data_IF_656939537814
#
_entry.id   IF_656939537814
#
_cell.length_a   1.000
_cell.length_b   1.000
_cell.length_c   1.000
_cell.angle_alpha   90.00
_cell.angle_beta   90.00
_cell.angle_gamma   90.00
#
_symmetry.space_group_name_H-M   'P 1'
#
loop_
_entity.id
_entity.type
_entity.pdbx_description
1 polymer ?
#
# COMPACT_ATOMS: atom_id res chain seq x y z
N UNK A 1 -72.72 -30.46 2.87
CA UNK A 1 -71.30 -30.25 3.27
C UNK A 1 -70.44 -29.94 2.43
N UNK A 2 -69.62 -28.19 2.37
CA UNK A 2 -69.05 -27.40 1.57
C UNK A 2 -67.56 -27.65 2.57
N UNK A 3 -66.62 -27.69 1.35
CA UNK A 3 -65.49 -27.65 1.75
C UNK A 3 -64.74 -26.41 1.75
N UNK A 4 -64.30 -25.99 3.41
CA UNK A 4 -63.87 -24.49 3.42
C UNK A 4 -62.47 -24.31 2.94
N UNK A 5 -61.59 -23.76 1.51
CA UNK A 5 -60.45 -23.99 1.30
C UNK A 5 -59.83 -22.93 2.12
N UNK A 6 -59.07 -22.99 2.92
CA UNK A 6 -57.67 -22.32 3.67
C UNK A 6 -56.59 -21.69 2.35
N UNK A 7 -56.78 -20.48 2.07
CA UNK A 7 -55.37 -19.83 1.10
C UNK A 7 -54.87 -19.49 2.28
N UNK A 8 -53.46 -20.42 2.35
CA UNK A 8 -52.46 -19.82 3.08
C UNK A 8 -51.31 -18.28 2.13
N UNK A 9 -51.28 -17.57 2.84
CA UNK A 9 -50.30 -16.45 1.92
C UNK A 9 -49.59 -16.21 2.92
N UNK A 10 -48.11 -16.89 1.61
CA UNK A 10 -46.66 -16.92 2.30
C UNK A 10 -46.13 -15.73 2.21
N UNK A 11 -45.88 -14.80 3.42
CA UNK A 11 -44.80 -14.07 3.07
C UNK A 11 -43.73 -13.68 2.77
N UNK A 12 -43.09 -13.71 1.89
CA UNK A 12 -41.58 -13.77 1.10
C UNK A 12 -41.17 -12.34 1.79
N UNK A 13 -39.89 -12.82 2.97
CA UNK A 13 -39.35 -11.63 3.53
C UNK A 13 -38.15 -11.42 2.67
N UNK A 14 -38.33 -10.45 1.29
CA UNK A 14 -37.13 -10.02 0.82
C UNK A 14 -35.72 -9.39 1.58
N UNK A 15 -34.97 -10.29 2.78
CA UNK A 15 -33.65 -9.60 2.95
C UNK A 15 -32.94 -8.97 1.94
N UNK A 16 -32.76 -7.84 1.69
CA UNK A 16 -31.72 -6.75 1.00
C UNK A 16 -30.88 -6.90 1.54
N UNK A 17 -29.74 -8.01 1.50
CA UNK A 17 -28.33 -7.37 1.88
C UNK A 17 -27.33 -6.46 1.23
N UNK A 18 -27.79 -5.30 2.06
CA UNK A 18 -27.02 -4.06 1.37
C UNK A 18 -25.31 -4.28 1.60
N UNK A 19 -24.77 -4.48 0.24
CA UNK A 19 -23.42 -5.24 0.73
C UNK A 19 -22.70 -3.20 0.57
N UNK A 20 -22.37 -2.41 1.78
CA UNK A 20 -21.93 -1.52 2.01
C UNK A 20 -20.43 -1.48 1.28
N UNK A 21 -19.87 -1.10 0.56
CA UNK A 21 -19.01 -0.99 -0.71
C UNK A 21 -18.34 0.31 0.22
N UNK A 22 -17.22 -0.22 1.24
CA UNK A 22 -16.44 1.08 1.93
C UNK A 22 -16.16 1.91 0.35
N UNK A 23 -16.61 3.30 0.77
CA UNK A 23 -16.35 4.53 -0.42
C UNK A 23 -14.74 4.47 -0.02
N UNK A 24 -13.78 4.05 -1.01
CA UNK A 24 -12.66 4.37 -1.26
C UNK A 24 -12.50 5.70 -1.72
N UNK A 25 -12.04 6.69 -0.66
CA UNK A 25 -11.96 8.21 -0.76
C UNK A 25 -11.01 8.18 -1.58
N UNK A 26 -10.85 8.85 -2.53
CA UNK A 26 -9.54 8.96 -3.58
C UNK A 26 -9.12 9.71 -2.89
N UNK A 27 -7.22 9.60 -2.92
CA UNK A 27 -6.22 10.33 -1.65
C UNK A 27 -6.55 12.17 -2.56
N UNK A 28 -6.62 12.95 -1.74
CA UNK A 28 -6.23 14.30 -2.31
C UNK A 28 -4.77 14.61 -2.72
N UNK A 29 -4.85 15.16 -3.70
CA UNK A 29 -2.98 15.85 -4.37
C UNK A 29 -3.08 17.03 -3.36
N UNK A 30 -1.38 16.78 -2.97
CA UNK A 30 -0.98 18.18 -2.78
C UNK A 30 -0.25 18.07 -3.48
N UNK A 31 0.36 19.81 -4.35
CA UNK A 31 1.19 20.46 -5.45
C UNK A 31 2.00 20.78 -4.25
N UNK A 32 3.67 20.62 -4.58
CA UNK A 32 4.57 20.84 -3.88
C UNK A 32 4.52 22.29 -4.46
N UNK A 33 5.29 23.21 -3.34
CA UNK A 33 6.00 24.66 -3.68
C UNK A 33 6.99 24.50 -4.70
N UNK A 34 7.64 23.64 -4.92
CA UNK A 34 9.04 23.22 -5.65
C UNK A 34 9.45 22.01 -5.83
N UNK A 35 9.91 21.60 -6.77
CA UNK A 35 10.26 20.23 -7.10
C UNK A 35 11.05 19.18 -6.09
N UNK A 36 10.42 18.34 -5.85
CA UNK A 36 11.32 17.50 -4.35
C UNK A 36 11.71 16.64 -5.37
N UNK A 37 13.33 16.44 -4.85
CA UNK A 37 14.30 15.11 -5.83
C UNK A 37 14.62 14.46 -4.73
N UNK A 38 13.81 13.25 -4.95
CA UNK A 38 13.79 11.90 -3.92
C UNK A 38 15.29 11.19 -4.18
N UNK A 39 16.26 11.67 -5.17
CA UNK A 39 17.65 10.96 -5.12
C UNK A 39 18.33 12.19 -4.35
N UNK A 40 18.09 13.61 -4.27
CA UNK A 40 18.80 13.92 -2.64
C UNK A 40 18.54 13.47 -1.40
N UNK A 41 17.63 13.86 -1.22
CA UNK A 41 17.18 14.22 -0.33
C UNK A 41 15.57 12.83 -0.45
N UNK A 42 15.22 11.95 0.94
CA UNK A 42 14.16 11.10 0.97
C UNK A 42 12.65 12.26 0.86
N UNK A 43 11.51 11.43 0.09
CA UNK A 43 10.55 12.15 0.30
C UNK A 43 9.19 11.48 0.30
N UNK A 44 8.41 11.74 1.45
CA UNK A 44 7.29 11.19 1.92
C UNK A 44 6.19 11.38 0.59
N UNK A 45 5.66 10.45 -0.66
CA UNK A 45 4.98 10.67 -1.15
C UNK A 45 3.67 10.67 -0.22
N UNK A 46 3.12 9.69 0.60
CA UNK A 46 1.67 10.01 1.47
C UNK A 46 1.87 9.12 2.51
N UNK A 47 0.57 9.63 3.40
CA UNK A 47 0.77 8.85 5.12
C UNK A 47 -1.05 8.19 4.63
N UNK A 48 -1.47 7.09 4.81
CA UNK A 48 -3.07 6.49 4.77
C UNK A 48 -3.47 5.72 5.73
N UNK A 49 -4.32 5.94 6.45
CA UNK A 49 -4.73 4.69 7.50
C UNK A 49 -5.66 3.83 6.99
N UNK A 50 -5.83 2.71 6.53
CA UNK A 50 -6.67 1.84 6.19
C UNK A 50 -6.35 0.33 6.96
N UNK A 51 -7.57 -0.39 7.53
CA UNK A 51 -7.55 -1.64 7.82
C UNK A 51 -7.07 -1.51 9.31
N UNK A 52 -7.33 -0.27 9.99
CA UNK A 52 -6.07 -0.94 11.31
C UNK A 52 -4.61 -0.64 11.18
N UNK A 53 -4.15 -0.11 9.69
CA UNK A 53 -2.96 0.03 9.76
C UNK A 53 -2.27 0.93 9.47
N UNK A 54 -0.87 1.79 9.71
CA UNK A 54 -0.75 3.23 8.97
C UNK A 54 0.70 2.90 8.03
N UNK A 55 -0.10 3.28 6.95
CA UNK A 55 1.14 3.52 5.73
C UNK A 55 1.51 4.15 5.37
N UNK A 56 3.14 4.72 5.82
CA UNK A 56 3.58 5.83 5.11
C UNK A 56 4.33 5.35 3.77
N UNK A 57 4.32 5.85 2.77
CA UNK A 57 4.88 5.33 1.37
C UNK A 57 6.06 6.64 1.21
N UNK A 58 7.00 6.27 1.02
CA UNK A 58 7.96 7.23 0.33
C UNK A 58 8.81 6.87 -0.76
N UNK A 59 9.81 7.88 -1.67
CA UNK A 59 10.62 7.15 -2.48
C UNK A 59 11.85 8.02 -1.81
N UNK A 60 13.24 7.42 -2.33
CA UNK A 60 14.94 7.88 -1.96
C UNK A 60 15.44 7.54 -2.50
N UNK A 61 16.45 7.97 -3.12
CA UNK A 61 17.55 7.52 -3.55
C UNK A 61 17.67 6.03 -4.02
N UNK A 62 17.70 4.88 -4.99
CA UNK A 62 17.75 4.09 -5.06
C UNK A 62 19.56 3.63 -4.18
N UNK A 63 19.41 2.39 -3.82
CA UNK A 63 20.71 1.86 -2.79
C UNK A 63 21.24 0.38 -2.98
N UNK A 64 22.68 0.20 -2.56
CA UNK A 64 22.89 -1.38 -2.17
C UNK A 64 22.25 -1.89 -1.22
N UNK A 65 22.24 -3.14 -1.22
CA UNK A 65 21.03 -3.98 -0.01
C UNK A 65 22.15 -5.75 0.15
N UNK A 66 21.99 -5.72 1.00
CA UNK A 66 22.44 -7.37 1.25
C UNK A 66 20.93 -8.19 1.60
N UNK A 67 20.71 -8.94 0.64
CA UNK A 67 19.45 -9.84 0.31
C UNK A 67 19.94 -10.90 -0.03
N UNK A 68 18.67 -12.14 0.15
CA UNK A 68 18.63 -13.44 -0.54
C UNK A 68 18.40 -13.28 -2.55
N UNK A 69 19.19 -13.66 -2.69
CA UNK A 69 19.35 -14.44 -4.20
C UNK A 69 19.47 -15.27 -4.95
N UNK A 70 18.83 -15.57 -6.16
CA UNK A 70 19.37 -16.71 -6.60
C UNK A 70 17.99 -18.39 -6.29
N UNK A 71 18.25 -19.31 -7.13
CA UNK A 71 17.72 -20.10 -6.51
C UNK A 71 18.72 -21.54 -6.63
N UNK A 72 19.15 -21.96 -5.48
CA UNK A 72 18.56 -22.02 -3.96
C UNK A 72 18.99 -20.70 -3.72
N UNK A 73 18.36 -19.77 -2.98
CA UNK A 73 18.70 -18.29 -2.67
C UNK A 73 20.05 -18.47 -1.49
N UNK A 74 20.62 -17.35 -1.81
CA UNK A 74 22.08 -17.17 -1.43
C UNK A 74 22.05 -15.60 -1.07
N UNK A 75 22.75 -15.25 0.09
CA UNK A 75 23.00 -13.77 0.65
C UNK A 75 23.84 -12.99 0.10
N UNK A 76 23.43 -11.65 -0.76
CA UNK A 76 24.48 -11.10 -1.34
C UNK A 76 24.52 -10.00 -1.77
N UNK A 77 25.48 -9.23 -2.20
CA UNK A 77 24.90 -7.75 -2.68
C UNK A 77 24.20 -7.71 -3.49
N UNK A 78 23.12 -6.55 -3.54
CA UNK A 78 22.60 -5.95 -4.16
C UNK A 78 22.87 -4.64 -5.37
N UNK A 79 23.51 -4.65 -6.47
CA UNK A 79 23.72 -3.15 -6.62
C UNK A 79 22.65 -2.65 -7.65
N UNK A 80 22.19 -1.42 -7.23
CA UNK A 80 21.16 -1.13 -8.35
C UNK A 80 21.53 -1.07 -9.78
N UNK A 81 20.47 -1.63 -10.58
CA UNK A 81 20.95 -1.78 -11.85
C UNK A 81 20.74 0.07 -12.26
N UNK A 82 21.67 0.74 -13.42
CA UNK A 82 22.09 1.59 -14.27
C UNK A 82 20.76 2.42 -14.00
N UNK A 83 19.44 1.43 -15.00
CA UNK A 83 18.21 2.18 -14.68
C UNK A 83 17.48 2.47 -13.48
N UNK A 84 17.85 1.57 -12.16
CA UNK A 84 16.73 1.90 -11.36
C UNK A 84 17.24 2.85 -10.20
N UNK A 85 16.81 4.08 -10.23
CA UNK A 85 16.66 5.44 -9.43
C UNK A 85 16.38 5.43 -8.61
N UNK A 86 15.54 5.12 -8.15
CA UNK A 86 14.52 5.01 -6.95
C UNK A 86 14.59 4.11 -6.10
N UNK A 87 14.57 4.18 -4.50
CA UNK A 87 13.67 2.88 -3.83
C UNK A 87 12.63 3.65 -3.49
N UNK A 88 11.49 2.11 -3.28
CA UNK A 88 10.09 2.77 -2.95
C UNK A 88 10.19 2.16 -1.56
N UNK A 89 10.06 2.87 -0.58
CA UNK A 89 9.92 2.73 0.71
C UNK A 89 8.55 2.33 1.53
N UNK A 90 8.13 1.89 2.25
CA UNK A 90 6.68 1.37 2.71
C UNK A 90 7.37 1.43 4.33
N UNK A 91 6.38 1.81 4.72
CA UNK A 91 6.43 2.10 6.89
C UNK A 91 5.28 1.70 6.91
N UNK A 92 5.02 0.10 7.50
CA UNK A 92 3.32 -0.09 8.14
C UNK A 92 3.82 -0.46 9.52
N UNK A 93 2.63 0.41 9.76
CA UNK A 93 2.92 0.86 12.03
C UNK A 93 1.66 0.05 12.26
N UNK A 94 1.46 -0.21 13.14
CA UNK A 94 0.09 -0.31 13.78
C UNK A 94 -0.18 1.20 14.60
N UNK A 95 -1.18 1.99 14.84
CA UNK A 95 -1.79 3.50 14.69
C UNK A 95 -1.47 3.70 16.47
N UNK A 96 -1.94 2.48 16.85
CA UNK A 96 -1.97 2.49 18.90
C UNK A 96 -0.59 2.64 19.68
N UNK A 97 0.20 1.35 19.03
CA UNK A 97 1.34 1.01 19.70
C UNK A 97 2.66 1.89 18.21
N UNK A 98 2.29 2.33 17.77
CA UNK A 98 3.48 3.08 16.61
C UNK A 98 4.26 1.58 15.97
N UNK A 99 4.34 0.69 16.35
CA UNK A 99 5.14 -0.18 16.53
C UNK A 99 5.15 -0.99 14.49
N UNK A 100 5.92 -0.81 14.47
CA UNK A 100 6.07 -1.72 12.52
C UNK A 100 5.48 -3.28 13.07
N UNK A 101 5.08 -3.24 11.75
CA UNK A 101 4.26 -4.53 11.26
C UNK A 101 5.17 -5.58 10.48
N UNK A 102 5.81 -6.50 11.11
CA UNK A 102 6.46 -7.67 10.45
C UNK A 102 5.92 -8.43 9.69
N UNK A 103 6.45 -9.48 8.67
CA UNK A 103 6.03 -10.58 8.42
C UNK A 103 4.78 -10.01 7.45
N UNK A 104 4.25 -9.21 6.29
CA UNK A 104 3.54 -8.95 5.35
C UNK A 104 4.34 -9.24 4.35
N UNK A 105 3.67 -9.78 2.99
CA UNK A 105 3.57 -9.67 2.00
C UNK A 105 2.80 -8.40 1.13
N UNK A 106 3.84 -7.51 0.92
CA UNK A 106 3.65 -6.15 0.11
C UNK A 106 4.09 -6.04 -1.04
N UNK A 107 2.76 -5.72 -1.61
CA UNK A 107 2.54 -5.16 -3.34
C UNK A 107 2.37 -4.14 -3.35
N UNK A 108 3.03 -3.14 -4.15
CA UNK A 108 3.07 -2.23 -5.04
C UNK A 108 2.95 -2.37 -5.76
N UNK A 109 1.63 -1.61 -6.44
CA UNK A 109 1.04 -1.83 -7.77
C UNK A 109 1.29 -0.01 -8.37
N UNK A 110 1.69 0.02 -9.75
CA UNK A 110 1.36 1.63 -9.99
C UNK A 110 1.10 1.81 -11.04
N UNK A 111 0.55 2.78 -11.90
CA UNK A 111 0.06 3.09 -13.05
C UNK A 111 0.68 4.25 -13.43
N UNK A 112 1.03 4.56 -14.45
CA UNK A 112 1.57 6.11 -15.01
C UNK A 112 0.36 6.46 -15.55
N UNK A 113 -0.49 7.42 -15.32
CA UNK A 113 -1.95 7.89 -16.03
C UNK A 113 -1.18 8.29 -17.43
N UNK A 114 -0.17 8.91 -17.89
CA UNK A 114 0.24 9.46 -18.96
C UNK A 114 0.47 8.26 -19.66
N UNK A 115 1.17 7.48 -19.57
CA UNK A 115 1.59 6.56 -20.55
C UNK A 115 0.56 5.32 -20.89
N UNK A 116 -0.28 5.11 -19.36
CA UNK A 116 -1.05 4.08 -19.06
C UNK A 116 -0.34 2.44 -18.81
N UNK A 117 1.17 2.73 -18.69
CA UNK A 117 1.82 1.56 -18.26
C UNK A 117 1.67 1.23 -16.95
N UNK A 118 1.72 -0.06 -16.29
CA UNK A 118 1.49 -0.30 -15.13
C UNK A 118 2.62 -1.22 -14.67
N UNK A 119 3.24 -1.37 -13.35
CA UNK A 119 4.14 -2.38 -13.00
C UNK A 119 3.59 -2.82 -11.53
N UNK A 120 4.15 -3.86 -10.83
CA UNK A 120 3.94 -4.00 -9.98
C UNK A 120 5.17 -4.92 -9.31
N UNK A 121 5.85 -3.92 -7.92
CA UNK A 121 6.54 -4.55 -6.99
C UNK A 121 6.06 -4.82 -6.18
N UNK A 122 7.16 -6.42 -5.49
CA UNK A 122 7.01 -7.10 -4.59
C UNK A 122 7.99 -6.43 -3.31
N UNK A 123 7.75 -5.54 -2.04
CA UNK A 123 8.28 -5.03 -1.10
C UNK A 123 8.50 -5.84 -0.20
N UNK A 124 9.83 -6.59 -0.19
CA UNK A 124 10.56 -7.77 0.83
C UNK A 124 10.60 -6.94 2.20
N UNK A 125 10.62 -7.17 3.03
CA UNK A 125 11.31 -6.49 4.40
C UNK A 125 12.59 -6.70 4.47
N UNK A 126 13.13 -4.85 4.80
CA UNK A 126 14.11 -4.76 4.94
C UNK A 126 14.24 -3.88 6.69
N UNK A 127 15.86 -4.22 6.77
CA UNK A 127 16.38 -3.67 8.26
C UNK A 127 17.15 -2.36 7.84
N UNK A 128 16.74 -0.57 7.89
CA UNK A 128 18.02 0.11 7.65
C UNK A 128 17.84 1.20 8.86
N UNK A 129 18.18 2.56 8.93
CA UNK A 129 18.23 3.31 9.88
C UNK A 129 17.40 3.22 11.00
N UNK A 130 16.14 3.19 10.08
CA UNK A 130 14.67 3.77 10.30
C UNK A 130 14.05 2.96 10.91
N UNK A 131 14.38 1.71 11.04
CA UNK A 131 14.15 0.55 12.07
C UNK A 131 13.48 -0.62 10.63
N UNK A 132 12.47 -1.53 11.15
CA UNK A 132 11.91 -2.23 10.03
C UNK A 132 11.34 -1.30 8.48
N UNK A 133 11.16 -1.54 7.35
CA UNK A 133 10.66 -0.99 6.81
C UNK A 133 10.16 -2.33 5.49
N UNK A 134 9.82 -1.77 4.18
CA UNK A 134 9.29 -2.90 2.81
C UNK A 134 9.81 -2.28 2.02
N UNK A 135 10.48 -2.14 0.98
CA UNK A 135 11.12 -1.78 0.23
C UNK A 135 11.72 -2.76 -1.35
N UNK A 136 11.65 -1.88 -2.18
CA UNK A 136 12.85 -2.44 -3.61
C UNK A 136 13.05 -1.18 -4.19
N UNK A 137 14.26 -1.41 -5.06
CA UNK A 137 14.83 -0.65 -6.39
C UNK A 137 14.09 -0.71 -7.18
N UNK A 138 13.63 0.80 -7.75
CA UNK A 138 12.80 1.06 -8.93
C UNK A 138 13.38 1.40 -10.17
N UNK A 139 13.41 1.53 -11.39
CA UNK A 139 13.06 2.73 -12.07
C UNK A 139 11.89 3.44 -12.53
N UNK A 140 10.83 2.60 -11.81
CA UNK A 140 9.63 3.19 -11.93
C UNK A 140 9.08 3.28 -13.71
N UNK A 141 8.24 4.17 -13.96
CA UNK A 141 7.76 4.64 -15.36
C UNK A 141 7.78 5.35 -16.20
N UNK A 142 8.85 6.14 -15.73
CA UNK A 142 9.27 7.22 -16.28
C UNK A 142 8.28 8.64 -15.43
N UNK A 143 8.07 10.04 -16.11
CA UNK A 143 8.04 11.02 -15.80
C UNK A 143 5.90 11.06 -15.81
N UNK A 144 5.76 11.47 -14.97
CA UNK A 144 4.15 11.15 -15.62
C UNK A 144 3.53 10.97 -14.28
N UNK A 145 1.74 11.24 -14.27
CA UNK A 145 1.23 11.11 -13.04
C UNK A 145 1.33 9.80 -12.80
N UNK A 146 1.11 8.77 -11.11
CA UNK A 146 0.89 8.02 -11.35
C UNK A 146 -0.04 7.57 -10.16
N UNK A 147 -0.98 6.77 -10.11
CA UNK A 147 -2.12 6.03 -9.33
C UNK A 147 -1.38 4.91 -9.05
N UNK A 148 -1.04 4.87 -7.24
CA UNK A 148 -0.33 3.31 -6.94
C UNK A 148 -1.30 2.87 -5.67
N UNK A 149 -1.57 1.81 -5.73
CA UNK A 149 -2.19 1.24 -4.96
C UNK A 149 -0.93 0.24 -4.32
N UNK A 150 -0.79 0.21 -2.87
CA UNK A 150 0.08 -0.83 -1.87
C UNK A 150 -0.94 -2.00 -1.38
N UNK A 151 -0.61 -3.05 -1.69
CA UNK A 151 -2.01 -4.31 -1.23
C UNK A 151 -0.69 -4.97 -0.03
N UNK A 152 -1.72 -5.31 1.44
CA UNK A 152 -0.60 -5.80 2.37
C UNK A 152 -1.27 -7.52 2.27
N UNK A 153 -0.86 -8.36 2.68
CA UNK A 153 -1.56 -9.84 2.61
C UNK A 153 -1.53 -9.64 4.37
N UNK A 154 -2.38 -10.56 5.29
CA UNK A 154 -2.06 -10.80 6.52
C UNK A 154 -0.86 -10.71 6.82
N UNK A 155 -0.17 -10.45 8.18
CA UNK A 155 0.78 -10.74 8.70
C UNK A 155 1.19 -12.28 8.88
N UNK A 156 2.07 -12.78 9.00
CA UNK A 156 1.90 -14.32 9.14
C UNK A 156 2.64 -14.42 10.62
N UNK A 157 2.15 -13.87 11.72
CA UNK A 157 3.09 -13.98 13.21
C UNK A 157 1.80 -14.33 13.94
N UNK A 158 1.77 -15.09 14.98
CA UNK A 158 0.78 -15.47 15.77
C UNK A 158 -0.10 -14.21 16.70
N UNK A 159 -1.15 -14.33 16.88
CA UNK A 159 -1.62 -13.55 17.44
C UNK A 159 -2.80 -13.93 18.92
N UNK A 160 -3.16 -13.36 19.88
CA UNK A 160 -3.58 -13.35 21.32
C UNK A 160 -5.21 -13.82 20.62
N UNK A 161 -5.73 -14.58 21.32
CA UNK A 161 -7.28 -15.34 21.16
C UNK A 161 -7.92 -13.98 20.50
N UNK A 162 -7.98 -12.84 21.90
CA UNK A 162 -8.46 -11.56 21.65
C UNK A 162 -8.81 -10.72 20.47
N UNK A 163 -7.35 -11.19 19.66
CA UNK A 163 -7.18 -10.26 18.53
C UNK A 163 -6.81 -11.15 17.36
N UNK A 164 -7.67 -12.62 17.34
CA UNK A 164 -7.81 -12.94 16.24
C UNK A 164 -7.98 -12.78 14.98
N UNK A 165 -9.04 -11.57 14.84
CA UNK A 165 -8.96 -10.67 13.74
C UNK A 165 -8.29 -9.74 13.44
N UNK A 166 -7.91 -9.30 14.22
CA UNK A 166 -6.58 -7.79 13.82
C UNK A 166 -5.85 -8.34 12.46
N UNK A 167 -5.81 -7.55 11.76
CA UNK A 167 -4.90 -8.00 10.39
C UNK A 167 -5.21 -9.11 9.29
N UNK A 168 -6.49 -9.94 9.43
CA UNK A 168 -6.89 -11.46 9.26
C UNK A 168 -7.43 -11.34 7.68
N UNK A 169 -7.54 -10.10 7.36
CA UNK A 169 -7.63 -9.60 5.52
C UNK A 169 -6.36 -9.25 5.05
N UNK A 170 -6.75 -9.42 3.81
CA UNK A 170 -6.01 -8.23 3.12
C UNK A 170 -6.05 -6.44 3.13
N UNK A 171 -5.53 -5.83 2.95
CA UNK A 171 -5.55 -4.16 3.00
C UNK A 171 -4.98 -3.74 2.12
N UNK A 172 -5.85 -2.75 1.53
CA UNK A 172 -4.88 -1.89 0.17
C UNK A 172 -5.11 -0.45 0.52
N UNK A 173 -3.58 0.10 0.58
CA UNK A 173 -3.88 2.28 0.48
C UNK A 173 -3.82 2.82 -0.60
N UNK A 174 -4.50 3.61 -1.55
CA UNK A 174 -4.37 4.48 -2.88
C UNK A 174 -3.19 5.39 -2.06
N UNK A 175 -2.18 5.93 -3.39
CA UNK A 175 -1.28 6.96 -3.01
C UNK A 175 -1.36 7.54 -4.77
N UNK A 176 -1.62 9.02 -5.11
CA UNK A 176 -1.11 9.51 -6.03
C UNK A 176 0.08 10.78 -5.38
N UNK A 177 1.09 10.74 -6.85
CA UNK A 177 2.02 11.54 -6.73
C UNK A 177 2.61 11.42 -9.01
N UNK A 178 3.28 12.95 -8.53
CA UNK A 178 3.81 12.77 -10.01
C UNK A 178 5.31 13.38 -10.48
N UNK A 179 5.83 12.85 -11.37
CA UNK A 179 7.10 12.53 -11.64
C UNK A 179 7.24 13.87 -12.60
N UNK A 180 8.17 14.84 -12.75
CA UNK A 180 8.83 15.72 -13.86
C UNK A 180 10.26 16.08 -13.79
N UNK A 181 10.70 15.75 -14.78
CA UNK A 181 12.51 15.92 -14.76
C UNK A 181 12.78 14.68 -13.93
N UNK A 182 12.12 13.81 -13.63
CA UNK A 182 12.48 12.78 -12.40
C UNK A 182 12.22 13.11 -10.67
N UNK A 183 11.82 14.13 -10.72
CA UNK A 183 11.38 15.10 -9.74
C UNK A 183 10.11 14.20 -8.85
N UNK A 184 9.67 14.96 -8.32
CA UNK A 184 8.32 15.02 -7.69
C UNK A 184 7.66 16.37 -7.59
N UNK A 185 6.37 16.49 -7.67
CA UNK A 185 5.93 17.97 -8.22
C UNK A 185 4.27 17.82 -7.60
N UNK A 186 4.38 16.70 -7.01
CA UNK A 186 2.55 16.03 -6.58
C UNK A 186 2.93 14.93 -5.77
N UNK A 187 2.17 14.95 -4.35
CA UNK A 187 2.08 14.05 -3.68
C UNK A 187 0.89 13.69 -3.11
N UNK A 188 0.47 12.32 -2.43
CA UNK A 188 -0.70 12.30 -1.31
C UNK A 188 -0.82 13.58 -0.41
N UNK A 189 -2.08 14.29 -0.04
CA UNK A 189 -2.13 14.61 0.86
C UNK A 189 -1.63 13.89 2.06
N UNK A 190 -1.26 14.00 3.17
CA UNK A 190 -1.25 13.43 4.76
C UNK A 190 -3.01 13.39 5.36
N UNK A 191 -3.22 11.88 5.26
CA UNK A 191 -4.59 12.21 5.91
C UNK A 191 -4.57 12.11 7.28
N UNK A 192 -4.31 12.62 8.23
CA UNK A 192 -4.40 12.47 9.83
C UNK A 192 -5.88 11.50 10.29
N UNK A 193 -5.29 10.55 10.67
CA UNK A 193 -6.52 9.60 10.95
C UNK A 193 -7.53 10.41 12.00
N UNK A 194 -8.63 10.73 12.18
CA UNK A 194 -8.98 11.41 12.76
C UNK A 194 -9.81 10.27 14.12
N UNK A 195 -9.13 11.07 15.37
CA UNK A 195 -8.90 10.68 16.62
C UNK A 195 -10.23 10.13 16.71
#
# INVERSE_FOLDING_TARGET
>A
MKPNLFILTAIGCVIVASNSVAQVTEPRVKILAALADPVADPVLIGRVAAGGMVFELGLEASEAMWMQMGDPPVWGEHIPAANERYHVELKLSDPKSRTRIPYASIYFTTTNSDTTKTMTLLLPPMWGSTGLHYSANSALLGDGRYAAMVTVDPPIFQRELKDKDLWSKPVSAQFHFRLRDGKLSEVSEILEASQ
#
